data_IF_167213505323
#
_entry.id   IF_167213505323
#
_cell.length_a   1.000
_cell.length_b   1.000
_cell.length_c   1.000
_cell.angle_alpha   90.00
_cell.angle_beta   90.00
_cell.angle_gamma   90.00
#
_symmetry.space_group_name_H-M   'P 1'
#
loop_
_entity.id
_entity.type
_entity.pdbx_description
1 polymer ?
#
# COMPACT_ATOMS: atom_id res chain seq x y z
N UNK A 1 0.25 8.18 -8.66
CA UNK A 1 -0.55 7.77 -10.03
C UNK A 1 -1.45 7.44 -9.66
N UNK A 2 -1.40 5.79 -8.87
CA UNK A 2 -2.83 5.17 -8.90
C UNK A 2 -3.87 5.66 -7.88
N UNK A 3 -3.35 6.90 -6.74
CA UNK A 3 -4.97 7.63 -6.51
C UNK A 3 -5.56 8.58 -7.00
N UNK A 4 -4.69 9.50 -7.80
CA UNK A 4 -5.63 10.70 -8.81
C UNK A 4 -6.35 9.67 -9.69
N UNK A 5 -5.88 8.55 -10.38
CA UNK A 5 -6.60 7.81 -11.34
C UNK A 5 -7.67 7.10 -10.56
N UNK A 6 -8.10 6.83 -9.23
CA UNK A 6 -9.05 6.40 -8.36
C UNK A 6 -9.74 7.24 -8.12
N UNK A 7 -9.11 8.29 -7.73
CA UNK A 7 -10.34 9.12 -8.16
C UNK A 7 -11.63 9.80 -8.89
N UNK A 8 -10.29 9.77 -10.10
CA UNK A 8 -10.50 10.66 -11.41
C UNK A 8 -11.99 9.33 -11.65
N UNK A 9 -12.05 8.13 -11.52
CA UNK A 9 -12.91 6.88 -11.83
C UNK A 9 -13.99 7.18 -10.92
N UNK A 10 -13.88 7.81 -9.89
CA UNK A 10 -14.99 8.15 -8.78
C UNK A 10 -15.62 9.15 -9.22
N UNK A 11 -15.34 9.65 -9.44
CA UNK A 11 -15.78 11.50 -9.39
C UNK A 11 -16.37 11.53 -11.20
N UNK A 12 -15.61 10.65 -12.25
CA UNK A 12 -16.03 10.81 -13.59
C UNK A 12 -17.40 9.91 -13.54
N UNK A 13 -17.38 8.59 -12.81
CA UNK A 13 -17.77 7.38 -13.20
C UNK A 13 -18.06 6.79 -14.56
N UNK A 14 -17.08 6.97 -15.13
CA UNK A 14 -15.89 6.03 -16.20
C UNK A 14 -14.97 5.54 -15.65
N UNK A 15 -14.68 4.35 -16.39
CA UNK A 15 -13.74 3.55 -16.18
C UNK A 15 -12.34 4.16 -17.18
N UNK A 16 -10.91 4.90 -16.04
CA UNK A 16 -10.61 5.85 -16.41
C UNK A 16 -9.58 5.40 -17.64
N UNK A 17 -9.32 6.26 -18.48
CA UNK A 17 -8.47 5.61 -19.87
C UNK A 17 -6.99 6.30 -19.31
N UNK A 18 -6.59 5.36 -18.44
CA UNK A 18 -5.39 5.14 -17.97
C UNK A 18 -4.39 5.04 -18.72
N UNK A 19 -3.45 5.89 -19.27
CA UNK A 19 -2.09 6.01 -20.51
C UNK A 19 -1.79 4.41 -20.60
N UNK A 20 -1.60 3.36 -19.73
CA UNK A 20 -1.45 2.46 -19.52
C UNK A 20 -2.70 0.83 -19.35
N UNK A 21 -3.74 1.48 -19.47
CA UNK A 21 -4.75 0.36 -19.09
C UNK A 21 -5.17 -0.04 -18.16
N UNK A 22 -5.61 -0.53 -17.37
CA UNK A 22 -6.77 -1.24 -16.21
C UNK A 22 -5.51 -0.79 -14.87
N UNK A 23 -6.62 0.00 -14.01
CA UNK A 23 -5.79 0.23 -12.89
C UNK A 23 -5.68 -0.81 -11.95
N UNK A 24 -5.85 -2.11 -12.55
CA UNK A 24 -5.15 -3.36 -12.03
C UNK A 24 -3.42 -3.16 -12.00
N UNK A 25 -2.92 -2.19 -13.16
CA UNK A 25 -1.57 -2.05 -13.32
C UNK A 25 -1.08 -1.90 -12.58
N UNK A 26 -1.15 -0.57 -12.19
CA UNK A 26 -0.62 0.18 -11.22
C UNK A 26 -0.61 -0.75 -9.71
N UNK A 27 -1.70 -0.86 -9.12
CA UNK A 27 -2.04 -1.82 -8.36
C UNK A 27 -1.31 -2.62 -8.06
N UNK A 28 -0.90 -3.89 -9.20
CA UNK A 28 0.00 -4.77 -9.53
C UNK A 28 1.74 -4.56 -9.16
N UNK A 29 2.06 -2.54 -9.38
CA UNK A 29 3.37 -2.57 -8.93
C UNK A 29 3.22 -1.90 -7.54
N UNK A 30 2.44 -1.47 -6.76
CA UNK A 30 2.41 -0.99 -5.51
C UNK A 30 2.43 -2.40 -4.76
N UNK A 31 1.45 -3.64 -4.95
CA UNK A 31 1.95 -4.87 -4.31
C UNK A 31 2.78 -5.56 -3.97
N UNK A 32 4.09 -5.36 -5.31
CA UNK A 32 5.35 -6.19 -5.60
C UNK A 32 6.18 -4.51 -4.08
N UNK A 33 5.93 -3.41 -4.69
CA UNK A 33 6.93 -2.95 -3.52
C UNK A 33 6.51 -3.22 -2.32
N UNK A 34 5.13 -3.63 -1.57
CA UNK A 34 4.37 -3.60 -0.37
C UNK A 34 5.49 -4.82 -0.07
N UNK A 35 5.43 -6.48 -0.48
CA UNK A 35 6.13 -7.17 -0.53
C UNK A 35 7.85 -7.11 -0.36
N UNK A 36 8.20 -6.19 -1.08
CA UNK A 36 9.47 -5.49 -0.85
C UNK A 36 9.74 -5.27 0.50
N UNK A 37 9.01 -4.01 0.84
CA UNK A 37 8.85 -3.59 1.96
C UNK A 37 8.91 -4.73 3.20
N UNK A 38 7.81 -5.35 3.43
CA UNK A 38 7.56 -6.22 4.19
C UNK A 38 8.81 -6.93 4.38
N UNK A 39 9.47 -7.68 3.17
CA UNK A 39 10.99 -7.99 3.88
C UNK A 39 11.90 -7.28 4.32
N UNK A 40 12.19 -5.82 3.72
CA UNK A 40 12.89 -5.17 4.38
C UNK A 40 12.80 -4.97 5.94
N UNK A 41 11.52 -4.81 6.25
CA UNK A 41 10.86 -4.64 7.93
C UNK A 41 10.83 -5.76 8.68
N UNK A 42 10.83 -6.90 8.01
CA UNK A 42 11.42 -8.38 8.84
C UNK A 42 12.61 -8.23 9.06
N UNK A 43 13.93 -8.09 8.20
CA UNK A 43 15.17 -7.90 8.44
C UNK A 43 15.19 -6.80 8.97
N UNK A 44 14.76 -5.53 9.76
CA UNK A 44 15.03 -4.55 10.52
C UNK A 44 15.00 -5.08 11.57
N UNK A 45 13.77 -5.69 11.97
CA UNK A 45 13.15 -6.18 13.68
C UNK A 45 14.23 -7.29 13.62
N UNK A 46 14.76 -7.62 12.74
CA UNK A 46 15.48 -9.34 12.75
C UNK A 46 17.29 -8.47 13.63
N UNK A 47 17.41 -7.61 12.84
CA UNK A 47 18.91 -6.81 13.04
C UNK A 47 18.83 -5.97 14.39
N UNK A 48 17.80 -5.63 14.85
CA UNK A 48 17.07 -4.93 15.75
C UNK A 48 17.10 -5.80 17.04
N UNK A 49 17.03 -6.96 17.10
CA UNK A 49 16.70 -7.87 17.85
C UNK A 49 15.43 -7.41 18.86
N UNK A 50 14.48 -7.41 17.73
CA UNK A 50 12.87 -7.27 18.04
C UNK A 50 12.94 -5.75 19.34
N UNK A 51 13.58 -5.10 18.36
CA UNK A 51 14.26 -3.75 18.93
C UNK A 51 14.18 -3.28 20.01
N UNK A 52 15.21 -4.46 20.92
CA UNK A 52 15.92 -4.23 22.03
C UNK A 52 16.63 -3.82 22.46
N UNK A 53 16.86 -2.65 23.30
CA UNK A 53 17.94 -1.24 23.50
C UNK A 53 18.66 -2.70 24.13
N UNK A 54 20.06 -2.69 23.65
CA UNK A 54 20.85 -3.20 24.34
C UNK A 54 22.02 -2.62 25.56
N UNK A 55 22.61 -3.07 26.92
CA UNK A 55 22.65 -2.66 28.28
C UNK A 55 23.35 -1.75 27.82
N UNK A 56 24.61 -1.28 26.97
CA UNK A 56 24.98 -0.13 27.03
C UNK A 56 24.68 0.99 26.01
N UNK A 57 23.19 0.52 25.46
CA UNK A 57 22.42 1.56 24.55
C UNK A 57 22.07 2.83 25.60
N UNK A 58 22.38 3.90 24.80
CA UNK A 58 21.52 5.57 25.33
C UNK A 58 20.18 5.82 24.88
N UNK A 59 19.61 6.62 25.61
CA UNK A 59 18.51 7.19 25.35
C UNK A 59 18.28 7.25 23.91
N UNK A 60 19.24 8.37 22.98
CA UNK A 60 19.22 8.22 21.72
C UNK A 60 18.96 7.00 20.90
N UNK A 61 19.56 6.11 21.44
CA UNK A 61 19.38 4.43 20.63
C UNK A 61 17.94 4.01 21.32
N UNK A 62 17.61 3.93 22.39
CA UNK A 62 16.65 3.82 22.71
C UNK A 62 15.22 4.56 21.62
N UNK A 63 15.63 6.14 21.52
CA UNK A 63 14.36 6.37 20.87
C UNK A 63 14.16 5.94 19.25
N UNK A 64 15.59 6.22 18.57
CA UNK A 64 15.59 5.23 17.45
C UNK A 64 14.54 3.94 17.39
N UNK A 65 15.37 3.41 18.30
CA UNK A 65 14.47 1.39 18.10
C UNK A 65 13.18 1.71 17.94
N UNK A 66 12.81 2.82 19.26
CA UNK A 66 10.99 3.02 19.38
C UNK A 66 11.02 3.58 17.85
N UNK A 67 11.60 4.79 17.15
CA UNK A 67 11.12 4.99 16.33
C UNK A 67 10.87 4.03 14.91
N UNK A 68 11.89 2.86 15.11
CA UNK A 68 11.60 1.79 13.65
C UNK A 68 10.51 0.88 13.93
N UNK A 69 9.85 0.64 15.29
CA UNK A 69 9.36 -0.12 16.19
C UNK A 69 7.70 0.48 15.24
N UNK A 70 7.53 2.26 15.45
CA UNK A 70 6.54 2.66 14.97
C UNK A 70 6.27 3.08 13.73
N UNK A 71 7.69 2.77 12.60
CA UNK A 71 7.65 2.69 11.38
C UNK A 71 7.31 1.33 10.93
N UNK A 72 7.38 0.35 11.40
CA UNK A 72 6.99 -1.01 11.40
C UNK A 72 5.37 -1.23 11.20
N UNK A 73 5.06 -0.74 12.55
CA UNK A 73 3.76 -0.65 12.96
C UNK A 73 2.69 0.01 11.64
N UNK A 74 3.48 1.36 11.76
CA UNK A 74 2.15 2.19 10.99
C UNK A 74 2.15 1.60 9.45
N UNK A 75 3.19 1.13 8.69
CA UNK A 75 3.57 1.04 7.39
C UNK A 75 2.81 -0.73 7.39
N UNK A 76 2.61 -1.17 8.09
CA UNK A 76 1.79 -2.56 8.35
C UNK A 76 0.69 -1.97 7.89
N UNK A 77 -0.23 -1.23 8.66
CA UNK A 77 -1.39 -0.54 8.97
C UNK A 77 -1.70 -0.06 7.71
N UNK A 78 -0.76 0.42 6.74
CA UNK A 78 -1.00 1.80 5.79
C UNK A 78 -1.29 0.20 4.67
N UNK A 79 -0.34 -0.72 4.45
CA UNK A 79 -0.23 -1.67 3.36
C UNK A 79 -1.41 -2.37 3.45
N UNK A 80 -2.02 -2.42 5.09
CA UNK A 80 -3.35 -3.40 4.61
C UNK A 80 -4.76 -2.58 4.62
N UNK A 81 -4.60 -1.53 4.96
CA UNK A 81 -5.66 -0.42 4.04
C UNK A 81 -5.40 -0.38 2.40
N UNK A 82 -4.67 -0.75 1.99
CA UNK A 82 -4.12 -0.67 0.62
C UNK A 82 -4.44 -2.02 -0.23
N UNK A 83 -4.13 -2.71 0.38
CA UNK A 83 -3.71 -4.15 -0.02
C UNK A 83 -5.21 -4.75 0.06
N UNK A 84 -6.10 -4.28 1.20
CA UNK A 84 -7.24 -5.47 1.34
C UNK A 84 -8.71 -4.23 1.60
N UNK A 85 -8.26 -3.56 1.15
CA UNK A 85 -9.28 -2.20 1.42
C UNK A 85 -9.63 -1.60 -0.02
N UNK A 86 -8.66 -0.95 0.04
CA UNK A 86 -8.68 0.34 -1.34
C UNK A 86 -8.30 -0.21 -2.76
N UNK A 87 -7.31 -1.03 -2.88
CA UNK A 87 -6.98 -1.85 -4.27
C UNK A 87 -8.07 -2.96 -4.22
N UNK A 88 -9.13 -3.55 -3.79
CA UNK A 88 -10.09 -4.12 -4.42
C UNK A 88 -11.34 -3.18 -4.65
N UNK A 89 -11.17 -2.33 -3.84
CA UNK A 89 -12.50 -1.58 -4.30
C UNK A 89 -12.20 -0.87 -5.39
N UNK A 90 -11.20 -0.63 -5.58
CA UNK A 90 -11.16 0.39 -6.53
C UNK A 90 -11.10 -0.34 -8.14
N UNK A 91 -10.66 -2.09 -8.42
CA UNK A 91 -10.53 -3.15 -9.07
C UNK A 91 -11.94 -3.33 -9.65
N UNK A 92 -12.95 -3.93 -8.15
CA UNK A 92 -14.35 -3.73 -8.63
C UNK A 92 -14.74 -2.80 -8.94
N UNK A 93 -14.65 -1.27 -8.64
CA UNK A 93 -15.11 0.08 -9.09
C UNK A 93 -14.99 0.14 -10.82
N UNK A 94 -13.56 -0.39 -11.54
CA UNK A 94 -13.77 -0.52 -12.75
C UNK A 94 -13.93 -1.19 -13.36
N UNK A 95 -14.50 -3.01 -12.88
CA UNK A 95 -15.52 -3.54 -13.57
C UNK A 95 -16.73 -3.51 -13.68
N UNK A 96 -17.20 -2.82 -12.85
CA UNK A 96 -18.62 -2.34 -12.51
C UNK A 96 -19.24 -1.06 -13.64
N UNK A 97 -17.90 -0.24 -14.01
CA UNK A 97 -17.92 0.57 -15.37
C UNK A 97 -18.05 0.50 -16.07
N UNK A 98 -17.16 -0.71 -16.61
CA UNK A 98 -16.46 -1.75 -17.87
C UNK A 98 -17.86 -2.22 -18.07
N UNK A 99 -19.21 -2.79 -17.38
CA UNK A 99 -19.73 -3.88 -17.50
C UNK A 99 -21.34 -2.73 -17.65
N UNK A 100 -21.10 -1.19 -17.02
CA UNK A 100 -22.74 -0.54 -17.62
C UNK A 100 -22.23 0.09 -18.74
N UNK A 101 -21.12 0.53 -19.11
CA UNK A 101 -20.57 0.48 -20.53
C UNK A 101 -21.11 -0.49 -22.10
N UNK A 102 -20.77 -1.26 -21.58
CA UNK A 102 -21.23 -2.80 -22.40
C UNK A 102 -22.53 -2.76 -22.31
N UNK A 103 -23.47 -3.23 -21.20
CA UNK A 103 -24.70 -3.08 -21.36
C UNK A 103 -25.61 -2.02 -21.87
N UNK A 104 -25.20 -0.76 -22.66
CA UNK A 104 -26.31 -0.02 -22.60
C UNK A 104 -26.17 0.61 -24.63
N UNK A 105 -26.01 -0.49 -25.58
CA UNK A 105 -26.08 -1.16 -26.66
C UNK A 105 -27.06 -1.44 -26.92
#
# INVERSE_FOLDING_TARGET
>A
MLFPLIQEMEATRRAGTAHCGSVGNPIGVMEREHDSAGVALGLMRQLTDDYTVPQDGCATFAALLDGLATIERDLHEHIHKENNILHPRAARLEADLLAAAQGGA
#
